data_IF_055006663567
#
_entry.id   IF_055006663567
#
_cell.length_a   1.000
_cell.length_b   1.000
_cell.length_c   1.000
_cell.angle_alpha   90.00
_cell.angle_beta   90.00
_cell.angle_gamma   90.00
#
_symmetry.space_group_name_H-M   'P 1'
#
loop_
_entity.id
_entity.type
_entity.pdbx_description
1 polymer ?
#
# COMPACT_ATOMS: atom_id res chain seq x y z
N UNK A 1 -19.03 9.09 17.59
CA UNK A 1 -18.06 9.84 16.20
C UNK A 1 -16.68 8.28 16.13
N UNK A 2 -17.22 7.70 15.16
CA UNK A 2 -16.64 6.51 15.02
C UNK A 2 -15.86 6.53 13.79
N UNK A 3 -14.44 7.14 14.39
CA UNK A 3 -13.52 7.33 12.96
C UNK A 3 -12.14 6.62 13.33
N UNK A 4 -12.11 5.52 14.27
CA UNK A 4 -11.23 4.61 15.01
C UNK A 4 -11.32 3.42 13.95
N UNK A 5 -9.84 3.11 13.84
CA UNK A 5 -10.04 1.84 12.89
C UNK A 5 -9.53 0.86 14.01
N UNK A 6 -10.30 -0.13 14.32
CA UNK A 6 -10.32 -1.14 15.64
C UNK A 6 -9.26 -1.61 15.30
N UNK A 7 -8.64 -2.71 14.16
CA UNK A 7 -7.23 -3.13 13.99
C UNK A 7 -6.41 -2.04 14.39
N UNK A 8 -6.04 -1.05 14.77
CA UNK A 8 -4.97 0.26 14.54
C UNK A 8 -5.29 0.69 16.29
N UNK A 9 -6.90 0.40 16.99
CA UNK A 9 -6.86 0.93 18.39
C UNK A 9 -5.91 -0.57 19.07
N UNK A 10 -6.67 -1.34 19.13
CA UNK A 10 -5.54 -3.21 19.57
C UNK A 10 -4.46 -2.85 18.96
N UNK A 11 -3.79 -2.86 18.04
CA UNK A 11 -2.46 -2.52 17.76
C UNK A 11 -2.02 -1.66 18.85
N UNK A 12 -2.45 -0.08 18.90
CA UNK A 12 -1.56 0.63 19.48
C UNK A 12 -1.59 0.54 21.32
N UNK A 13 -3.13 -0.56 21.79
CA UNK A 13 -2.64 -0.61 22.76
C UNK A 13 -1.92 -1.85 22.93
N UNK A 14 -1.56 -2.93 22.16
CA UNK A 14 -0.87 -3.89 22.33
C UNK A 14 0.73 -3.54 22.35
N UNK A 15 1.60 -2.42 21.15
CA UNK A 15 2.56 -1.54 21.71
C UNK A 15 2.54 -1.13 22.88
N UNK A 16 1.68 -0.53 23.44
CA UNK A 16 1.84 0.52 24.57
C UNK A 16 2.13 -0.50 25.98
N UNK A 17 1.59 -2.17 25.86
CA UNK A 17 2.01 -2.72 26.92
C UNK A 17 3.15 -3.79 26.21
N UNK A 18 4.34 -3.20 25.54
CA UNK A 18 5.45 -3.96 25.03
C UNK A 18 6.70 -3.23 24.74
N UNK A 19 7.50 -3.12 25.98
CA UNK A 19 8.99 -2.24 26.00
C UNK A 19 9.86 -2.30 24.90
N UNK A 20 9.53 -3.75 24.32
CA UNK A 20 10.29 -4.25 23.02
C UNK A 20 9.59 -3.41 21.81
N UNK A 21 8.11 -3.36 21.26
CA UNK A 21 8.07 -2.42 20.80
C UNK A 21 8.04 -0.94 20.99
N UNK A 22 8.01 -0.77 22.07
CA UNK A 22 8.21 0.90 22.36
C UNK A 22 9.84 1.24 21.77
N UNK A 23 10.22 0.26 22.14
CA UNK A 23 11.88 0.34 21.78
C UNK A 23 11.85 0.22 20.52
N UNK A 24 11.23 -0.54 19.17
CA UNK A 24 11.20 -0.57 18.22
C UNK A 24 10.67 1.10 17.61
N UNK A 25 10.05 1.53 18.15
CA UNK A 25 9.14 2.95 17.78
C UNK A 25 10.11 3.89 18.16
N UNK A 26 10.92 3.83 19.27
CA UNK A 26 11.94 4.93 19.76
C UNK A 26 13.29 5.01 18.97
N UNK A 27 12.94 4.31 17.80
CA UNK A 27 14.41 4.64 17.25
C UNK A 27 13.52 5.86 15.49
N UNK A 28 12.32 6.22 15.86
CA UNK A 28 11.78 7.37 15.13
C UNK A 28 12.60 8.55 15.14
N UNK A 29 12.81 8.81 14.15
CA UNK A 29 13.47 10.13 13.22
C UNK A 29 12.55 11.31 14.46
N UNK A 30 13.39 12.62 14.89
CA UNK A 30 12.76 13.78 15.35
C UNK A 30 11.91 14.32 14.13
N UNK A 31 10.40 15.16 14.77
CA UNK A 31 9.38 15.16 14.37
C UNK A 31 9.13 14.28 12.81
N UNK A 32 9.14 13.24 12.90
CA UNK A 32 7.91 11.73 12.59
C UNK A 32 7.19 11.38 14.15
N UNK A 33 5.75 11.48 13.90
CA UNK A 33 5.54 10.31 14.66
C UNK A 33 5.58 8.67 14.95
N UNK A 34 6.38 8.35 16.41
CA UNK A 34 6.47 7.17 16.16
C UNK A 34 5.67 5.44 15.47
N UNK A 35 4.31 6.53 16.24
CA UNK A 35 2.85 4.73 16.21
C UNK A 35 3.22 4.89 14.25
N UNK A 36 3.18 6.48 13.31
CA UNK A 36 3.15 6.48 12.20
C UNK A 36 4.24 5.31 11.57
N UNK A 37 5.35 5.63 12.23
CA UNK A 37 6.57 4.69 11.47
C UNK A 37 6.58 3.58 11.62
N UNK A 38 6.03 3.31 12.80
CA UNK A 38 6.10 1.55 13.29
C UNK A 38 5.25 1.42 12.33
N UNK A 39 3.73 1.23 12.55
CA UNK A 39 2.82 0.52 11.70
C UNK A 39 3.16 0.79 10.09
N UNK A 40 3.62 1.86 10.14
CA UNK A 40 4.04 2.44 8.12
C UNK A 40 5.37 1.36 7.83
N UNK A 41 6.62 1.06 8.66
CA UNK A 41 7.33 0.04 8.52
C UNK A 41 6.70 -1.73 8.03
N UNK A 42 5.83 -1.78 9.54
CA UNK A 42 5.45 -3.23 8.93
C UNK A 42 4.57 -3.58 7.57
N UNK A 43 3.87 -2.46 7.63
CA UNK A 43 2.72 -2.61 6.41
C UNK A 43 3.53 -2.79 5.17
N UNK A 44 5.24 -1.67 5.18
CA UNK A 44 5.67 -1.53 3.94
C UNK A 44 6.52 -3.27 3.89
N UNK A 45 6.48 -3.38 4.56
CA UNK A 45 7.14 -4.73 4.78
C UNK A 45 6.07 -6.02 4.22
N UNK A 46 5.20 -6.10 5.06
CA UNK A 46 3.80 -6.98 4.10
C UNK A 46 3.53 -6.49 2.61
N UNK A 47 3.34 -5.52 2.29
CA UNK A 47 3.31 -4.78 1.16
C UNK A 47 3.98 -5.18 -0.02
N UNK A 48 5.13 -5.54 0.80
CA UNK A 48 7.46 -5.98 -0.03
C UNK A 48 6.85 -7.39 -0.46
N UNK A 49 6.03 -8.33 0.00
CA UNK A 49 6.16 -9.68 -0.17
C UNK A 49 6.58 -10.31 1.40
N UNK A 50 6.56 -9.71 2.34
CA UNK A 50 7.05 -10.31 3.64
C UNK A 50 6.24 -12.19 4.55
N UNK A 51 6.33 -12.63 3.83
CA UNK A 51 5.59 -14.23 4.17
C UNK A 51 5.42 -14.13 5.64
N UNK A 52 3.60 -14.11 6.52
CA UNK A 52 3.25 -13.70 7.22
C UNK A 52 1.95 -13.93 7.88
N UNK A 53 1.32 -14.44 9.01
CA UNK A 53 0.19 -14.71 9.23
C UNK A 53 -0.09 -13.23 9.47
N UNK A 54 0.36 -12.15 10.29
CA UNK A 54 -0.24 -11.06 9.89
C UNK A 54 -1.04 -10.37 8.59
N UNK A 55 0.09 -11.00 7.36
CA UNK A 55 -1.04 -10.14 6.53
C UNK A 55 -2.16 -10.08 6.53
N UNK A 56 -3.10 -11.08 6.40
CA UNK A 56 -4.07 -11.86 7.06
C UNK A 56 -5.46 -10.73 7.58
N UNK A 57 -4.58 -9.70 8.53
CA UNK A 57 -5.46 -9.04 9.25
C UNK A 57 -5.19 -7.45 8.11
N UNK A 58 -4.55 -7.29 7.15
CA UNK A 58 -4.66 -6.24 5.90
C UNK A 58 -5.42 -5.90 5.21
N UNK A 59 -6.25 -6.39 4.81
CA UNK A 59 -7.16 -6.37 3.43
C UNK A 59 -6.56 -5.68 2.09
N UNK A 60 -5.76 -4.72 1.73
CA UNK A 60 -4.83 -4.18 1.12
C UNK A 60 -3.90 -5.28 0.62
N UNK A 61 -3.21 -5.82 1.19
CA UNK A 61 -2.14 -7.01 1.55
C UNK A 61 -2.84 -8.04 0.96
N UNK A 62 -3.56 -9.21 1.92
CA UNK A 62 -4.39 -10.06 2.09
C UNK A 62 -5.88 -10.24 0.37
N UNK A 63 -5.47 -9.35 -0.26
CA UNK A 63 -6.63 -8.78 -1.51
C UNK A 63 -7.80 -9.00 -0.91
N UNK A 64 -8.49 -9.27 0.16
CA UNK A 64 -9.70 -10.08 0.15
C UNK A 64 -10.36 -9.81 2.02
N UNK A 65 -11.32 -8.84 2.32
CA UNK A 65 -11.78 -8.31 3.20
C UNK A 65 -11.84 -9.79 3.86
N UNK A 66 -11.32 -9.84 5.34
CA UNK A 66 -11.21 -10.90 5.99
C UNK A 66 -12.07 -10.52 7.67
N UNK A 67 -13.04 -11.13 8.38
CA UNK A 67 -13.34 -11.27 9.38
C UNK A 67 -12.47 -10.84 10.51
N UNK A 68 -12.65 -9.41 11.58
CA UNK A 68 -11.63 -8.94 12.08
C UNK A 68 -10.99 -9.78 13.38
N UNK A 69 -10.04 -10.52 13.12
CA UNK A 69 -9.63 -11.32 14.36
C UNK A 69 -8.39 -10.45 15.45
N UNK A 70 -8.27 -10.44 16.41
CA UNK A 70 -7.50 -10.63 17.45
C UNK A 70 -6.03 -10.43 16.93
N UNK A 71 -5.30 -9.37 16.37
CA UNK A 71 -4.21 -9.14 15.96
C UNK A 71 -2.95 -9.00 16.43
N UNK A 72 -2.89 -8.33 17.81
CA UNK A 72 -1.87 -8.37 18.58
C UNK A 72 -0.80 -9.14 18.87
N UNK A 73 -1.40 -10.40 18.77
CA UNK A 73 -0.20 -11.47 18.80
C UNK A 73 0.63 -11.57 17.27
N UNK A 74 0.28 -12.05 15.94
CA UNK A 74 0.56 -11.77 15.04
C UNK A 74 1.50 -10.23 14.33
N UNK A 75 0.77 -8.97 15.06
CA UNK A 75 2.05 -7.85 15.21
C UNK A 75 3.07 -8.02 16.03
N UNK A 76 3.38 -8.96 17.68
CA UNK A 76 4.23 -8.51 18.08
C UNK A 76 4.90 -9.62 17.36
N UNK A 77 4.84 -11.10 17.47
CA UNK A 77 5.44 -11.79 16.21
C UNK A 77 6.18 -11.49 14.71
N UNK A 78 5.68 -10.39 14.15
CA UNK A 78 5.99 -10.15 12.59
C UNK A 78 7.17 -9.13 13.34
N UNK A 79 6.49 -7.91 14.54
CA UNK A 79 8.16 -6.83 15.02
C UNK A 79 9.02 -7.67 15.39
N UNK A 80 9.18 -8.88 16.12
CA UNK A 80 10.01 -9.61 16.47
C UNK A 80 10.89 -10.43 14.83
N UNK A 81 10.33 -11.07 14.48
CA UNK A 81 10.83 -11.84 13.56
C UNK A 81 11.47 -10.80 12.14
N UNK A 82 11.01 -9.59 12.29
CA UNK A 82 11.91 -8.68 11.13
C UNK A 82 12.07 -7.31 11.42
N UNK A 83 12.78 -7.65 13.23
CA UNK A 83 13.38 -6.63 14.11
C UNK A 83 14.11 -5.61 13.08
N UNK A 84 15.30 -6.29 12.54
CA UNK A 84 15.98 -5.59 12.04
C UNK A 84 15.80 -4.43 10.70
N UNK A 85 14.57 -5.00 10.31
CA UNK A 85 14.02 -4.28 8.87
C UNK A 85 13.50 -3.16 9.44
N UNK A 86 12.63 -3.65 10.31
CA UNK A 86 11.24 -2.48 11.20
C UNK A 86 12.45 -1.18 11.26
N UNK A 87 13.33 -2.09 12.60
CA UNK A 87 13.92 -0.54 12.72
C UNK A 87 14.98 -0.12 11.79
N UNK A 88 15.53 -0.29 10.81
CA UNK A 88 15.38 0.04 9.80
C UNK A 88 14.86 1.29 9.01
N UNK A 89 13.86 0.73 8.72
CA UNK A 89 13.17 1.14 8.21
C UNK A 89 12.25 2.68 9.10
N UNK A 90 12.10 2.19 10.28
CA UNK A 90 11.66 3.32 11.47
C UNK A 90 12.95 4.63 11.07
N UNK A 91 13.77 4.08 11.28
CA UNK A 91 15.59 4.72 11.06
C UNK A 91 15.76 5.60 9.64
N UNK A 92 15.45 4.83 9.26
CA UNK A 92 15.72 5.84 7.32
C UNK A 92 14.64 6.45 6.78
N UNK A 93 13.46 6.10 7.38
CA UNK A 93 11.93 6.80 6.39
C UNK A 93 11.54 7.79 6.82
N UNK A 94 10.65 8.20 6.19
CA UNK A 94 9.45 9.42 6.67
C UNK A 94 8.21 8.69 6.04
N UNK A 95 6.98 9.12 6.88
CA UNK A 95 5.68 8.81 6.49
C UNK A 95 5.44 10.08 5.77
N UNK A 96 4.33 10.05 4.54
CA UNK A 96 3.96 11.54 4.12
C UNK A 96 2.14 11.56 4.41
N UNK A 97 1.75 12.34 5.14
CA UNK A 97 0.44 12.70 5.02
C UNK A 97 -1.03 12.23 4.06
N UNK A 98 -1.29 11.61 3.43
CA UNK A 98 -1.83 11.43 2.10
C UNK A 98 -3.07 10.99 2.79
N UNK A 99 -3.90 12.38 2.66
CA UNK A 99 -5.04 11.94 3.23
C UNK A 99 -6.26 11.79 1.82
N UNK A 100 -6.56 10.96 0.99
CA UNK A 100 -7.24 10.76 0.00
C UNK A 100 -8.70 10.98 0.20
N UNK A 101 -9.30 10.97 1.63
CA UNK A 101 -10.57 11.25 2.19
C UNK A 101 -10.97 13.09 2.20
N UNK A 102 -9.54 13.90 2.15
CA UNK A 102 -9.72 15.06 1.54
C UNK A 102 -10.47 15.51 -0.29
N UNK A 103 -10.42 14.63 -0.91
CA UNK A 103 -11.22 14.65 -1.86
C UNK A 103 -13.05 14.14 -1.54
N UNK A 104 -13.11 14.07 -0.62
CA UNK A 104 -15.07 14.35 -0.51
C UNK A 104 -15.53 15.68 -0.21
N UNK A 105 -14.45 16.63 0.36
CA UNK A 105 -14.60 18.58 0.42
C UNK A 105 -14.10 18.81 -0.76
N UNK A 106 -12.77 18.41 -1.70
CA UNK A 106 -12.12 18.77 -2.56
C UNK A 106 -13.53 19.08 -3.97
N UNK A 107 -14.10 17.56 -4.15
CA UNK A 107 -14.84 17.26 -5.26
C UNK A 107 -16.44 18.11 -5.59
N UNK A 108 -17.20 18.66 -4.45
CA UNK A 108 -18.28 19.58 -4.00
C UNK A 108 -17.80 20.71 -4.17
N UNK A 109 -16.20 21.53 -4.35
CA UNK A 109 -16.03 22.43 -4.40
C UNK A 109 -15.47 23.24 -5.32
N UNK A 110 -15.19 21.50 -6.60
CA UNK A 110 -14.93 21.84 -7.56
C UNK A 110 -16.09 21.91 -8.87
N UNK A 111 -17.25 20.96 -8.41
CA UNK A 111 -18.56 21.54 -9.30
C UNK A 111 -18.95 22.84 -8.69
N UNK A 112 -18.45 23.56 -7.89
CA UNK A 112 -18.86 25.03 -7.53
C UNK A 112 -18.03 25.98 -8.50
N UNK A 113 -16.95 25.32 -8.51
CA UNK A 113 -16.28 26.44 -9.17
C UNK A 113 -16.26 26.15 -11.02
N UNK A 114 -16.61 24.97 -11.15
CA UNK A 114 -17.17 24.67 -12.89
C UNK A 114 -17.93 25.32 -13.40
N UNK A 115 -19.13 25.51 -11.88
CA UNK A 115 -20.26 26.20 -12.57
C UNK A 115 -19.69 27.65 -12.98
N UNK A 116 -19.31 28.67 -12.23
CA UNK A 116 -19.00 29.67 -12.14
C UNK A 116 -18.25 30.11 -13.34
N UNK A 117 -17.51 28.98 -13.58
CA UNK A 117 -15.87 29.03 -14.89
C UNK A 117 -17.10 28.47 -15.99
N UNK A 118 -18.26 28.45 -16.13
CA UNK A 118 -18.96 27.81 -17.39
C UNK A 118 -18.92 26.86 -18.09
N UNK A 119 -18.47 25.67 -17.17
CA UNK A 119 -17.40 24.39 -17.52
C UNK A 119 -16.29 24.57 -18.38
N UNK A 120 -15.73 25.59 -17.86
CA UNK A 120 -14.24 25.69 -18.62
C UNK A 120 -13.13 24.77 -17.98
N UNK A 121 -12.17 24.37 -18.72
CA UNK A 121 -11.26 23.14 -17.82
C UNK A 121 -10.48 23.63 -16.68
N UNK A 122 -10.37 23.00 -15.65
CA UNK A 122 -9.63 23.39 -14.57
C UNK A 122 -8.64 22.73 -14.51
N UNK A 123 -7.31 23.63 -14.10
CA UNK A 123 -5.58 23.32 -13.77
C UNK A 123 -5.44 23.09 -12.40
N UNK A 124 -5.43 22.39 -11.51
CA UNK A 124 -5.17 21.87 -10.48
C UNK A 124 -3.18 22.24 -9.58
N UNK A 125 -3.32 23.30 -9.00
CA UNK A 125 -1.81 23.28 -8.69
C UNK A 125 -2.26 23.31 -6.95
N UNK A 126 -1.33 21.71 -6.98
CA UNK A 126 -1.14 21.38 -5.20
C UNK A 126 -0.05 22.02 -4.49
N UNK A 127 0.26 22.74 -4.13
CA UNK A 127 1.62 23.51 -3.39
C UNK A 127 1.81 22.53 -1.84
N UNK A 128 3.20 21.44 -2.19
CA UNK A 128 3.15 20.15 -1.23
C UNK A 128 2.17 18.99 -1.10
N UNK A 129 1.55 18.58 -2.61
CA UNK A 129 0.93 17.89 -2.65
C UNK A 129 1.49 16.45 -2.19
N UNK A 130 2.75 16.02 -1.30
CA UNK A 130 3.02 14.72 -0.93
C UNK A 130 3.35 13.67 -1.99
N UNK A 131 2.53 12.73 -2.04
CA UNK A 131 2.64 11.74 -3.29
C UNK A 131 1.72 12.25 -4.56
N UNK A 132 1.25 13.47 -4.53
CA UNK A 132 0.36 13.44 -5.37
C UNK A 132 -0.86 13.06 -5.49
N UNK A 133 -1.52 12.24 -4.36
CA UNK A 133 -3.11 11.59 -4.14
C UNK A 133 -4.03 12.11 -4.37
N UNK A 134 -4.16 13.07 -3.85
CA UNK A 134 -5.15 14.17 -4.46
C UNK A 134 -5.18 15.07 -5.51
N UNK A 135 -4.43 14.95 -6.17
CA UNK A 135 -4.15 15.47 -7.47
C UNK A 135 -4.47 14.83 -8.46
N UNK A 136 -5.29 13.08 -8.00
CA UNK A 136 -5.83 12.31 -8.96
C UNK A 136 -7.21 12.37 -8.35
N UNK A 137 -8.02 13.34 -8.03
CA UNK A 137 -9.18 13.04 -6.96
C UNK A 137 -10.59 12.93 -8.46
N UNK A 138 -10.42 12.72 -9.65
CA UNK A 138 -11.16 11.97 -10.73
C UNK A 138 -11.45 10.68 -10.64
N UNK A 139 -10.14 9.95 -10.45
CA UNK A 139 -9.73 8.69 -9.63
C UNK A 139 -10.91 7.78 -8.98
N UNK A 140 -11.46 9.26 -7.89
CA UNK A 140 -11.81 8.27 -6.46
C UNK A 140 -13.25 8.35 -6.62
N UNK A 141 -14.06 7.31 -5.70
CA UNK A 141 -15.53 7.43 -5.74
C UNK A 141 -15.66 8.15 -4.76
N UNK A 142 -16.77 8.98 -4.14
CA UNK A 142 -17.35 9.75 -2.58
C UNK A 142 -19.13 9.35 -3.18
N UNK A 143 -19.19 9.10 -2.04
CA UNK A 143 -20.79 8.75 -1.65
C UNK A 143 -20.84 9.33 -0.51
N UNK A 144 -21.78 10.67 -0.47
CA UNK A 144 -22.72 11.27 0.42
C UNK A 144 -23.52 10.65 0.98
N UNK A 145 -23.62 10.14 2.55
CA UNK A 145 -24.85 10.17 2.94
C UNK A 145 -25.82 10.62 4.29
N UNK A 146 -26.64 11.15 4.09
CA UNK A 146 -27.79 12.00 4.93
C UNK A 146 -28.39 11.51 6.05
N UNK A 147 -28.44 10.77 7.73
CA UNK A 147 -29.28 10.51 8.18
C UNK A 147 -29.41 8.50 7.69
N UNK A 148 -27.74 8.39 7.41
CA UNK A 148 -27.86 7.12 7.00
C UNK A 148 -28.51 7.06 5.75
N UNK A 149 -28.83 7.55 4.53
CA UNK A 149 -29.43 7.28 3.49
C UNK A 149 -28.20 8.04 2.20
N UNK A 150 -28.12 7.44 1.10
CA UNK A 150 -27.13 8.03 0.42
C UNK A 150 -28.07 8.85 -0.88
N UNK A 151 -27.26 10.24 -0.32
CA UNK A 151 -28.18 11.77 -1.03
C UNK A 151 -27.61 11.79 -2.07
N UNK A 152 -25.47 11.53 -2.59
CA UNK A 152 -25.22 12.08 -3.99
C UNK A 152 -23.85 10.98 -3.95
N UNK A 153 -23.93 10.42 -4.84
CA UNK A 153 -22.96 10.19 -5.46
C UNK A 153 -21.99 10.62 -6.92
N UNK A 154 -20.39 10.39 -6.49
CA UNK A 154 -19.61 10.66 -7.63
C UNK A 154 -18.85 9.78 -8.10
N UNK A 155 -17.99 10.01 -8.82
CA UNK A 155 -16.89 8.87 -9.45
C UNK A 155 -17.23 7.47 -10.26
N UNK A 156 -16.76 7.26 -10.81
CA UNK A 156 -17.35 5.43 -11.43
C UNK A 156 -17.85 4.71 -10.01
N UNK A 157 -18.33 3.79 -10.62
CA UNK A 157 -19.05 2.85 -9.85
C UNK A 157 -18.04 1.64 -8.99
N UNK A 158 -16.92 1.63 -9.49
CA UNK A 158 -16.14 -0.02 -8.86
C UNK A 158 -15.19 1.50 -8.44
N UNK A 159 -14.90 2.94 -8.23
CA UNK A 159 -13.79 3.76 -7.56
C UNK A 159 -14.05 3.92 -6.06
N UNK A 160 -12.52 3.54 -5.42
CA UNK A 160 -12.50 3.61 -4.34
C UNK A 160 -13.62 4.42 -3.44
N UNK A 161 -14.51 4.37 -2.53
CA UNK A 161 -15.39 4.95 -1.79
C UNK A 161 -14.56 5.85 0.01
N UNK A 162 -14.86 7.47 -0.58
CA UNK A 162 -14.70 7.91 0.59
C UNK A 162 -16.27 8.13 1.25
N UNK A 163 -16.69 7.90 2.72
CA UNK A 163 -17.87 8.59 2.99
C UNK A 163 -17.74 9.94 3.20
N UNK A 164 -18.20 11.00 2.50
CA UNK A 164 -18.63 12.31 3.38
C UNK A 164 -20.33 12.19 4.54
N UNK A 165 -19.69 13.04 5.42
CA UNK A 165 -20.14 13.13 6.61
C UNK A 165 -21.84 14.45 6.38
N UNK A 166 -21.42 15.41 5.81
CA UNK A 166 -22.25 16.22 5.32
C UNK A 166 -23.23 16.34 4.18
N UNK A 167 -24.29 16.70 3.62
CA UNK A 167 -25.15 17.10 2.52
C UNK A 167 -24.01 18.29 1.82
N UNK A 168 -23.24 18.21 0.21
CA UNK A 168 -23.36 19.45 -0.01
C UNK A 168 -23.83 20.37 -0.48
N UNK A 169 -23.57 21.60 -0.31
CA UNK A 169 -24.52 23.06 -1.13
C UNK A 169 -25.24 22.62 -2.45
N UNK A 170 -23.53 22.31 -3.02
CA UNK A 170 -23.91 21.77 -4.31
C UNK A 170 -24.46 20.88 -4.88
N UNK A 171 -25.64 20.62 -5.67
CA UNK A 171 -26.07 19.14 -5.70
C UNK A 171 -26.07 18.14 -7.31
N UNK A 172 -24.98 18.99 -7.57
CA UNK A 172 -24.62 18.49 -9.23
C UNK A 172 -23.03 17.94 -8.93
N UNK A 173 -23.04 17.56 -10.24
CA UNK A 173 -21.23 16.44 -10.23
C UNK A 173 -20.54 17.91 -11.37
N UNK A 174 -19.11 17.94 -11.08
CA UNK A 174 -18.53 18.70 -12.14
C UNK A 174 -18.65 17.91 -13.16
N UNK A 175 -18.68 18.52 -14.27
CA UNK A 175 -17.64 17.78 -15.82
C UNK A 175 -16.76 17.15 -15.48
N UNK A 176 -16.42 16.31 -15.75
CA UNK A 176 -15.21 15.17 -15.96
C UNK A 176 -13.80 16.39 -16.50
N UNK A 177 -12.95 16.75 -15.93
CA UNK A 177 -11.59 17.45 -16.63
C UNK A 177 -11.37 16.28 -18.34
N UNK A 178 -11.10 17.68 -19.01
CA UNK A 178 -10.94 17.03 -20.23
C UNK A 178 -9.47 16.14 -19.97
N UNK A 179 -9.51 14.89 -20.76
CA UNK A 179 -8.52 14.06 -20.81
C UNK A 179 -7.27 14.77 -21.34
N UNK A 180 -6.96 15.78 -21.21
CA UNK A 180 -5.76 16.43 -22.40
C UNK A 180 -4.34 15.65 -21.32
N UNK A 181 -3.37 15.37 -22.37
CA UNK A 181 -2.24 14.96 -22.02
C UNK A 181 -1.37 15.94 -21.17
N UNK A 182 -1.03 16.08 -20.33
CA UNK A 182 0.18 16.86 -20.05
C UNK A 182 1.24 15.80 -19.10
N UNK A 183 2.20 15.73 -19.62
CA UNK A 183 3.29 14.56 -18.63
C UNK A 183 3.80 14.65 -17.28
N UNK A 184 3.56 15.79 -17.06
CA UNK A 184 3.68 16.08 -15.34
C UNK A 184 2.55 15.22 -14.27
N UNK A 185 2.32 14.17 -14.75
CA UNK A 185 1.15 12.98 -14.20
C UNK A 185 2.07 12.41 -13.36
N UNK A 186 2.15 12.53 -11.92
CA UNK A 186 3.24 11.21 -11.36
C UNK A 186 3.01 9.84 -11.45
N UNK A 187 3.18 9.20 -12.24
CA UNK A 187 2.76 8.17 -11.99
C UNK A 187 3.10 7.36 -10.16
N UNK A 188 2.07 7.66 -10.13
CA UNK A 188 1.93 6.79 -8.18
C UNK A 188 2.02 4.98 -8.88
N UNK A 189 2.83 4.40 -8.37
CA UNK A 189 3.44 3.09 -8.73
C UNK A 189 1.84 2.20 -8.35
N UNK A 190 1.38 1.58 -9.12
CA UNK A 190 0.04 1.24 -8.68
C UNK A 190 0.42 0.02 -6.99
N UNK A 191 -0.49 0.70 -6.31
CA UNK A 191 -1.19 -0.37 -5.29
C UNK A 191 -1.77 -1.26 -5.16
N UNK A 192 -0.79 -2.14 -5.89
CA UNK A 192 -1.64 -3.95 -6.17
C UNK A 192 -0.52 -4.50 -7.03
N UNK A 193 -0.01 -5.96 -6.65
CA UNK A 193 0.56 -6.68 -6.89
C UNK A 193 0.68 -6.38 -8.10
N UNK A 194 2.45 -6.86 -8.51
CA UNK A 194 2.67 -6.94 -9.72
C UNK A 194 2.44 -8.40 -10.64
N UNK A 195 1.71 -8.82 -11.25
CA UNK A 195 0.64 -9.83 -12.14
C UNK A 195 0.31 -9.29 -12.80
N UNK A 196 0.60 -8.87 -14.48
CA UNK A 196 -0.34 -9.00 -15.43
C UNK A 196 -0.84 -10.26 -15.77
N UNK A 197 -1.82 -10.33 -16.31
CA UNK A 197 -2.84 -11.50 -16.95
C UNK A 197 -4.01 -11.63 -17.03
N UNK A 198 -5.28 -11.08 -18.14
CA UNK A 198 -6.31 -11.93 -18.98
C UNK A 198 -7.25 -12.01 -17.90
N UNK A 199 -8.30 -10.79 -18.04
CA UNK A 199 -9.61 -11.27 -17.56
C UNK A 199 -10.65 -10.57 -18.70
N UNK A 200 -10.64 -11.20 -19.89
CA UNK A 200 -11.37 -10.46 -21.20
C UNK A 200 -12.41 -11.74 -21.28
N UNK A 201 -13.66 -11.39 -20.88
CA UNK A 201 -15.38 -11.96 -21.33
C UNK A 201 -15.02 -13.04 -22.34
N UNK A 202 -16.42 -13.79 -22.00
CA UNK A 202 -16.88 -14.04 -22.66
C UNK A 202 -16.98 -15.89 -22.75
N UNK A 203 -18.22 -16.60 -22.79
CA UNK A 203 -18.51 -17.93 -23.34
C UNK A 203 -18.78 -18.00 -24.64
N UNK A 204 -18.37 -19.58 -24.63
CA UNK A 204 -19.39 -20.15 -25.85
C UNK A 204 -18.66 -21.49 -26.23
N UNK A 205 -19.13 -22.35 -27.07
CA UNK A 205 -19.19 -23.87 -27.70
C UNK A 205 -18.05 -25.02 -26.35
N UNK A 206 -18.94 -26.15 -26.32
CA UNK A 206 -18.30 -27.58 -26.03
C UNK A 206 -17.92 -28.15 -27.38
N UNK A 207 -16.72 -28.97 -27.49
CA UNK A 207 -16.47 -29.84 -28.59
C UNK A 207 -15.53 -30.50 -27.39
N UNK A 208 -15.32 -31.80 -28.00
CA UNK A 208 -14.34 -32.73 -26.79
C UNK A 208 -12.80 -32.59 -27.64
N UNK A 209 -12.40 -33.86 -26.70
CA UNK A 209 -10.88 -34.12 -27.37
C UNK A 209 -10.17 -34.60 -28.43
N UNK A 210 -9.29 -34.39 -29.37
CA UNK A 210 -8.63 -35.50 -30.04
C UNK A 210 -7.25 -35.60 -29.63
N UNK A 211 -7.44 -37.21 -29.03
CA UNK A 211 -6.35 -38.23 -29.19
C UNK A 211 -4.71 -37.53 -29.36
N UNK A 212 -4.01 -38.90 -28.24
CA UNK A 212 -2.35 -38.53 -28.40
C UNK A 212 -1.95 -39.23 -29.70
N UNK A 213 -0.25 -38.83 -29.95
CA UNK A 213 -0.15 -39.45 -31.10
C UNK A 213 1.38 -39.13 -30.32
N UNK A 214 1.89 -40.54 -29.53
CA UNK A 214 3.59 -40.41 -29.38
C UNK A 214 4.24 -40.57 -30.84
N UNK A 215 5.60 -40.51 -31.13
CA UNK A 215 6.19 -40.21 -31.88
C UNK A 215 8.27 -40.89 -30.87
N UNK A 216 8.82 -41.81 -31.23
CA UNK A 216 9.94 -42.00 -30.28
C UNK A 216 11.10 -41.59 -31.23
N UNK A 217 12.24 -41.75 -30.12
CA UNK A 217 13.94 -41.55 -30.88
C UNK A 217 14.29 -40.18 -30.54
N UNK A 218 15.38 -40.27 -29.86
CA UNK A 218 16.43 -41.14 -29.43
C UNK A 218 18.02 -40.77 -29.20
N UNK A 219 18.77 -40.67 -28.37
CA UNK A 219 19.89 -40.16 -28.25
C UNK A 219 20.48 -40.13 -26.35
N UNK A 220 21.41 -41.04 -26.23
CA UNK A 220 21.92 -41.32 -24.61
C UNK A 220 23.17 -40.45 -24.47
N UNK A 221 23.84 -40.29 -23.36
CA UNK A 221 24.93 -38.91 -22.73
C UNK A 221 26.34 -39.55 -22.74
N UNK A 222 27.05 -38.72 -22.90
CA UNK A 222 28.26 -38.55 -22.02
C UNK A 222 28.29 -37.36 -21.14
N UNK A 223 28.51 -37.78 -19.71
CA UNK A 223 29.47 -38.68 -19.10
C UNK A 223 30.65 -37.52 -19.31
N UNK A 224 31.07 -36.68 -18.56
CA UNK A 224 32.50 -35.85 -17.97
C UNK A 224 32.44 -35.85 -16.43
N UNK A 225 33.49 -36.41 -15.92
CA UNK A 225 33.56 -35.98 -14.33
C UNK A 225 34.37 -35.47 -14.00
N UNK A 226 34.69 -35.20 -13.05
CA UNK A 226 35.69 -34.04 -12.24
C UNK A 226 36.73 -34.32 -12.19
N UNK A 227 37.71 -33.09 -11.87
CA UNK A 227 38.77 -33.29 -10.90
C UNK A 227 39.38 -31.96 -10.47
N UNK A 228 39.95 -31.84 -8.82
CA UNK A 228 39.59 -30.54 -7.96
C UNK A 228 41.04 -29.88 -7.48
N UNK A 229 40.70 -28.80 -6.86
CA UNK A 229 41.60 -28.38 -5.46
C UNK A 229 42.72 -27.52 -5.97
N UNK A 230 42.89 -27.08 -4.86
CA UNK A 230 43.98 -26.04 -4.45
C UNK A 230 43.67 -25.04 -3.24
N UNK A 231 43.61 -25.70 -2.03
CA UNK A 231 43.73 -24.66 -0.65
C UNK A 231 44.64 -23.29 -0.81
N UNK A 232 43.87 -22.63 -0.05
CA UNK A 232 45.10 -21.47 0.61
C UNK A 232 44.08 -21.04 1.78
N UNK A 233 44.04 -21.11 3.21
CA UNK A 233 43.88 -20.13 4.38
C UNK A 233 45.38 -20.54 5.44
N UNK A 234 45.37 -19.55 6.78
CA UNK A 234 44.98 -18.31 6.79
C UNK A 234 46.15 -17.62 7.20
N UNK A 235 46.00 -16.70 7.96
CA UNK A 235 47.23 -15.89 8.97
C UNK A 235 46.09 -14.47 9.23
N UNK A 236 45.84 -14.40 10.52
CA UNK A 236 45.51 -12.93 11.26
C UNK A 236 47.11 -12.97 12.44
N UNK A 237 47.48 -12.47 13.18
CA UNK A 237 45.95 -10.90 13.77
C UNK A 237 46.57 -9.83 14.81
N UNK A 238 46.05 -8.63 15.24
CA UNK A 238 46.47 -8.18 16.26
C UNK A 238 45.66 -6.46 16.21
N UNK A 239 45.02 -5.99 17.65
CA UNK A 239 45.39 -5.50 18.41
C UNK A 239 45.94 -4.15 18.79
N UNK A 240 45.45 -3.18 19.51
CA UNK A 240 44.53 -3.05 20.52
C UNK A 240 44.47 -1.39 21.07
N UNK A 241 43.26 -1.10 21.33
CA UNK A 241 42.63 -0.14 22.36
C UNK A 241 42.77 1.19 22.64
N UNK A 242 42.54 2.23 23.24
CA UNK A 242 42.09 3.54 23.36
C UNK A 242 40.49 3.75 22.88
N UNK A 243 39.57 4.56 23.45
CA UNK A 243 39.29 4.92 25.24
C UNK A 243 39.97 6.26 26.23
N UNK A 244 39.22 7.47 25.52
CA UNK A 244 39.21 8.43 26.68
C UNK A 244 37.98 9.06 26.32
N UNK A 245 37.34 9.67 28.02
CA UNK A 245 36.48 10.78 27.99
C UNK A 245 36.96 12.23 27.40
N UNK A 246 35.48 12.99 27.19
CA UNK A 246 35.89 14.46 27.80
C UNK A 246 33.80 14.29 27.50
#
# INVERSE_FOLDING_TARGET
MELASPLYAELSYAVSESPELLALAAHTRPRQPPPNMLFGAVQYLLLRGAEHPLAAHYPIVSGEPRPMKPAAGDFRDFCRAYAGEVAELVRTRRTQTNVVRRCTCLVPAFSIVSREAQGRPLHLIDLGASAGLNLNFDRYGVRYACAGREVLRWGDAGAVVGRGAARPRAAHPPPAPPRGGGENRPTAPPLGPGGGGRAARARAARRGPPRTRATHRGGRPRRGGPRPDRRARPRGPAVAAGAHLA
#
